data_IF_879050276466
#
_entry.id   IF_879050276466
#
_cell.length_a   1.000
_cell.length_b   1.000
_cell.length_c   1.000
_cell.angle_alpha   90.00
_cell.angle_beta   90.00
_cell.angle_gamma   90.00
#
_symmetry.space_group_name_H-M   'P 1'
#
loop_
_entity.id
_entity.type
_entity.pdbx_description
1 polymer ?
#
# COMPACT_ATOMS: atom_id res chain seq x y z
N UNK A 1 36.33 31.07 -2.98
CA UNK A 1 35.33 32.02 -3.62
C UNK A 1 35.12 31.18 -4.91
N UNK A 2 35.80 29.92 -5.37
CA UNK A 2 35.09 29.87 -6.45
C UNK A 2 34.08 28.24 -6.43
N UNK A 3 33.64 28.44 -4.86
CA UNK A 3 32.58 27.43 -4.43
C UNK A 3 31.04 28.43 -4.53
N UNK A 4 31.22 29.15 -4.21
CA UNK A 4 30.06 29.90 -3.88
C UNK A 4 29.17 30.23 -5.02
N UNK A 5 30.20 30.73 -6.36
CA UNK A 5 29.83 31.40 -8.09
C UNK A 5 28.77 30.05 -8.37
N UNK A 6 29.60 29.14 -8.13
CA UNK A 6 28.19 27.69 -8.45
C UNK A 6 27.23 27.57 -8.45
N UNK A 7 27.16 27.74 -6.36
CA UNK A 7 25.85 27.50 -5.71
C UNK A 7 24.79 28.62 -6.21
N UNK A 8 25.25 29.85 -6.67
CA UNK A 8 24.02 31.30 -7.01
C UNK A 8 23.82 31.15 -8.05
N UNK A 9 24.50 30.54 -9.18
CA UNK A 9 24.44 29.94 -10.48
C UNK A 9 23.16 29.10 -10.93
N UNK A 10 23.56 27.78 -9.99
CA UNK A 10 22.12 26.94 -9.83
C UNK A 10 20.98 26.92 -9.16
N UNK A 11 21.07 28.36 -7.68
CA UNK A 11 19.90 28.79 -7.21
C UNK A 11 19.33 29.56 -8.34
N UNK A 12 20.00 30.20 -9.29
CA UNK A 12 19.43 31.42 -10.44
C UNK A 12 18.65 30.62 -11.46
N UNK A 13 18.95 29.43 -11.92
CA UNK A 13 18.55 28.68 -12.55
C UNK A 13 17.56 27.41 -12.29
N UNK A 14 16.35 27.66 -12.55
CA UNK A 14 15.37 26.85 -12.17
C UNK A 14 15.00 25.24 -12.22
N UNK A 15 15.47 24.93 -13.38
CA UNK A 15 15.59 24.05 -13.56
C UNK A 15 16.81 22.63 -13.54
N UNK A 16 18.05 23.42 -12.67
CA UNK A 16 19.05 23.00 -11.75
C UNK A 16 18.63 22.66 -10.94
N UNK A 17 17.54 23.91 -9.90
CA UNK A 17 17.25 23.70 -8.65
C UNK A 17 16.33 22.56 -8.19
N UNK A 18 15.08 22.70 -9.37
CA UNK A 18 14.25 21.71 -9.15
C UNK A 18 14.85 19.99 -9.24
N UNK A 19 15.83 19.96 -10.04
CA UNK A 19 16.34 18.59 -10.15
C UNK A 19 17.13 18.37 -9.08
N UNK A 20 17.80 19.00 -7.86
CA UNK A 20 18.64 18.68 -7.29
C UNK A 20 17.28 18.35 -6.10
N UNK A 21 16.56 19.68 -5.39
CA UNK A 21 15.48 19.41 -5.01
C UNK A 21 14.88 18.18 -4.98
N UNK A 22 14.08 17.61 -6.05
CA UNK A 22 13.82 16.68 -6.28
C UNK A 22 14.32 14.94 -5.89
N UNK A 23 16.01 15.26 -6.19
CA UNK A 23 16.89 14.26 -5.70
C UNK A 23 17.15 13.97 -4.76
N UNK A 24 17.36 15.38 -3.84
CA UNK A 24 17.84 15.22 -2.48
C UNK A 24 16.22 14.75 -1.55
N UNK A 25 14.62 15.23 -1.82
CA UNK A 25 13.72 14.48 -1.55
C UNK A 25 13.75 13.24 -1.61
N UNK A 26 13.85 12.66 -3.02
CA UNK A 26 14.19 10.85 -3.20
C UNK A 26 15.21 10.57 -2.20
N UNK A 27 16.09 10.86 -1.82
CA UNK A 27 17.39 10.20 -1.13
C UNK A 27 16.61 10.08 0.26
N UNK A 28 15.85 11.21 0.80
CA UNK A 28 15.18 11.29 2.09
C UNK A 28 14.43 10.71 2.53
N UNK A 29 13.22 10.28 1.02
CA UNK A 29 12.36 9.27 1.27
C UNK A 29 13.18 7.85 1.00
N UNK A 30 14.29 7.63 0.44
CA UNK A 30 15.11 5.78 0.76
C UNK A 30 16.01 5.96 1.84
N UNK A 31 16.38 7.35 2.29
CA UNK A 31 16.87 6.52 4.01
C UNK A 31 15.58 6.43 5.04
N UNK A 32 14.46 7.13 4.56
CA UNK A 32 13.41 6.73 5.55
C UNK A 32 13.06 5.32 5.13
N UNK A 33 12.72 4.93 4.36
CA UNK A 33 12.19 3.38 4.00
C UNK A 33 13.66 2.57 4.54
N UNK A 34 15.02 2.79 4.31
CA UNK A 34 15.56 2.01 4.80
C UNK A 34 15.95 1.74 6.61
N UNK A 35 15.46 2.92 6.72
CA UNK A 35 15.33 2.62 8.37
C UNK A 35 14.62 1.88 9.13
N UNK A 36 13.50 1.76 8.35
CA UNK A 36 11.98 1.17 8.51
C UNK A 36 12.37 -0.81 8.09
N UNK A 37 13.35 -1.20 7.74
CA UNK A 37 13.32 -1.91 6.85
C UNK A 37 13.44 -3.56 8.47
N UNK A 38 14.06 -2.72 9.74
CA UNK A 38 14.48 -4.10 10.46
C UNK A 38 13.27 -4.17 11.42
N UNK A 39 11.91 -4.07 11.29
CA UNK A 39 10.81 -4.78 11.81
C UNK A 39 10.71 -6.04 11.56
N UNK A 40 10.93 -7.07 12.36
CA UNK A 40 10.69 -8.59 12.04
C UNK A 40 9.06 -8.02 11.92
N UNK A 41 8.41 -8.50 10.92
CA UNK A 41 6.55 -8.11 11.14
C UNK A 41 6.43 -10.02 10.54
N UNK A 42 5.84 -10.23 11.34
CA UNK A 42 4.61 -11.60 10.95
C UNK A 42 4.17 -11.99 10.05
N UNK A 43 4.22 -12.78 9.21
CA UNK A 43 3.19 -12.53 8.14
C UNK A 43 2.25 -14.13 8.14
N UNK A 44 0.79 -13.58 8.24
CA UNK A 44 -0.29 -14.54 8.55
C UNK A 44 -0.55 -14.75 7.03
N UNK A 45 -1.01 -15.71 6.12
CA UNK A 45 -1.65 -15.82 5.34
C UNK A 45 -3.47 -16.19 5.06
N UNK A 46 -3.33 -17.20 6.47
CA UNK A 46 -4.56 -17.68 6.78
C UNK A 46 -5.20 -16.74 6.99
N UNK A 47 -6.53 -16.29 6.81
CA UNK A 47 -7.70 -15.76 6.94
C UNK A 47 -8.13 -15.58 8.60
N UNK A 48 -8.23 -17.01 8.95
CA UNK A 48 -8.79 -17.89 10.30
C UNK A 48 -7.53 -17.15 11.85
N UNK A 49 -6.39 -16.84 11.56
CA UNK A 49 -5.41 -16.56 12.17
C UNK A 49 -5.02 -15.03 12.12
N UNK A 50 -5.34 -14.38 11.01
CA UNK A 50 -5.97 -13.05 11.09
C UNK A 50 -6.63 -12.36 11.96
N UNK A 51 -5.42 -11.26 12.72
CA UNK A 51 -6.43 -10.41 13.81
C UNK A 51 -7.37 -9.78 13.09
N UNK A 52 -8.56 -9.54 13.83
CA UNK A 52 -9.52 -8.91 12.99
C UNK A 52 -9.64 -7.33 13.07
N UNK A 53 -9.13 -6.50 13.89
CA UNK A 53 -8.54 -5.52 13.62
C UNK A 53 -7.47 -4.84 12.61
N UNK A 54 -6.66 -6.10 11.82
CA UNK A 54 -6.04 -5.26 10.99
C UNK A 54 -6.75 -6.39 9.82
N UNK A 55 -7.53 -6.58 9.29
CA UNK A 55 -8.40 -7.67 8.17
C UNK A 55 -8.67 -6.55 7.31
N UNK A 56 -9.16 -5.47 7.73
CA UNK A 56 -9.41 -4.19 6.62
C UNK A 56 -8.05 -2.65 6.99
N UNK A 57 -7.24 -3.34 7.66
CA UNK A 57 -6.14 -2.19 7.84
C UNK A 57 -5.59 -1.90 6.44
N UNK A 58 -4.27 -1.43 6.44
CA UNK A 58 -2.92 -1.12 5.64
C UNK A 58 -2.04 -2.16 5.38
N UNK A 59 -2.42 -2.76 6.51
CA UNK A 59 -1.31 -3.80 6.77
C UNK A 59 -1.48 -5.48 6.08
N UNK A 60 -3.12 -5.57 5.75
CA UNK A 60 -3.51 -6.23 5.34
C UNK A 60 -3.50 -6.14 3.54
N UNK A 61 -3.39 -7.34 2.39
CA UNK A 61 -3.31 -7.16 1.03
C UNK A 61 -4.14 -8.11 0.57
N UNK A 62 -4.80 -7.66 -0.17
CA UNK A 62 -5.93 -8.23 -0.86
C UNK A 62 -5.75 -8.20 -2.55
N UNK A 63 -6.26 -9.66 -2.97
CA UNK A 63 -6.25 -9.70 -4.98
C UNK A 63 -7.50 -9.35 -5.39
N UNK A 64 -7.03 -8.35 -6.24
CA UNK A 64 -8.74 -8.16 -6.86
C UNK A 64 -8.49 -8.71 -8.00
N UNK A 65 -9.70 -9.68 -8.81
CA UNK A 65 -9.32 -9.83 -10.51
C UNK A 65 -10.61 -9.01 -10.97
N UNK A 66 -10.00 -7.86 -11.68
CA UNK A 66 -11.89 -7.39 -12.89
C UNK A 66 -12.37 -8.04 -13.85
N UNK A 67 -12.79 -8.83 -13.98
CA UNK A 67 -13.29 -9.11 -14.94
C UNK A 67 -12.99 -8.32 -16.32
N UNK A 68 -13.54 -7.29 -16.02
CA UNK A 68 -13.94 -6.10 -17.52
C UNK A 68 -12.52 -5.86 -17.58
N UNK A 69 -11.26 -5.55 -17.12
CA UNK A 69 -10.25 -5.17 -17.71
C UNK A 69 -9.05 -6.70 -17.61
N UNK A 70 -9.24 -7.85 -16.91
CA UNK A 70 -8.89 -8.90 -17.18
C UNK A 70 -7.23 -8.56 -16.70
N UNK A 71 -7.68 -7.72 -15.80
CA UNK A 71 -6.12 -7.33 -15.15
C UNK A 71 -6.34 -7.78 -13.29
N UNK A 72 -5.11 -7.99 -12.72
CA UNK A 72 -4.73 -8.58 -10.78
C UNK A 72 -4.36 -7.33 -10.67
N UNK A 73 -5.08 -6.57 -9.27
CA UNK A 73 -4.25 -5.43 -8.78
C UNK A 73 -4.48 -6.11 -7.22
N UNK A 74 -3.20 -5.49 -6.85
CA UNK A 74 -3.32 -5.61 -4.84
C UNK A 74 -3.50 -4.43 -4.22
N UNK A 75 -4.52 -4.67 -3.23
CA UNK A 75 -5.09 -3.56 -2.95
C UNK A 75 -4.46 -3.80 -1.40
N UNK A 76 -5.17 -2.86 -0.32
CA UNK A 76 -4.56 -2.62 1.10
C UNK A 76 -6.25 -3.29 1.48
N UNK A 77 -6.12 -3.33 3.08
CA UNK A 77 -7.48 -3.68 3.24
C UNK A 77 -8.43 -2.17 3.60
N UNK A 78 -8.12 -1.22 3.33
CA UNK A 78 -9.46 -0.09 3.84
C UNK A 78 -9.96 -0.18 2.23
N UNK A 79 -8.94 -0.46 1.41
CA UNK A 79 -9.68 -0.64 -0.11
C UNK A 79 -10.72 -1.45 -0.52
N UNK A 80 -9.94 -3.04 -0.03
CA UNK A 80 -10.93 -3.92 -0.04
C UNK A 80 -12.68 -3.66 0.57
N UNK A 81 -12.23 -3.17 1.88
CA UNK A 81 -13.23 -3.27 2.46
C UNK A 81 -14.17 -2.14 1.64
N UNK A 82 -14.12 -1.20 0.87
CA UNK A 82 -14.42 -0.30 0.22
C UNK A 82 -15.11 -0.94 -0.88
N UNK A 83 -14.90 -2.23 -1.73
CA UNK A 83 -15.42 -2.86 -2.60
C UNK A 83 -16.73 -3.52 -1.06
N UNK A 84 -16.57 -3.77 -0.43
CA UNK A 84 -18.27 -4.67 0.12
C UNK A 84 -19.38 -3.76 0.23
N UNK A 85 -19.03 -2.27 0.65
CA UNK A 85 -19.38 -1.60 0.16
C UNK A 85 -20.79 -1.84 2.13
N UNK A 86 -21.77 -1.52 1.27
CA UNK A 86 -22.98 -2.20 2.16
C UNK A 86 -23.57 -3.66 2.74
N UNK A 87 -22.38 -4.15 2.44
CA UNK A 87 -22.44 -6.15 2.41
C UNK A 87 -22.32 -6.25 4.03
N UNK A 88 -23.01 -5.97 4.88
CA UNK A 88 -22.67 -6.26 6.18
C UNK A 88 -22.50 -7.57 6.87
N UNK A 89 -23.03 -8.60 5.83
CA UNK A 89 -23.04 -9.86 6.36
C UNK A 89 -22.11 -10.36 5.62
N UNK A 90 -21.56 -10.13 4.38
CA UNK A 90 -19.84 -10.59 3.68
C UNK A 90 -18.93 -10.02 4.61
N UNK A 91 -19.40 -8.76 5.43
CA UNK A 91 -18.24 -8.29 6.37
C UNK A 91 -18.27 -9.01 7.49
N UNK A 92 -19.29 -9.36 7.82
CA UNK A 92 -19.13 -10.19 9.07
C UNK A 92 -18.35 -11.63 8.99
N UNK A 93 -18.76 -12.17 8.00
CA UNK A 93 -17.82 -13.46 7.73
C UNK A 93 -16.35 -13.45 7.42
N UNK A 94 -16.11 -11.90 6.74
CA UNK A 94 -14.50 -11.82 6.68
C UNK A 94 -13.93 -11.82 8.28
N UNK A 95 -15.12 -11.14 8.64
CA UNK A 95 -14.30 -10.88 10.56
C UNK A 95 -14.20 -12.21 11.23
N UNK A 96 -15.25 -13.00 10.88
CA UNK A 96 -15.40 -14.78 11.74
C UNK A 96 -14.12 -15.49 10.97
N UNK A 97 -13.58 -15.11 9.45
CA UNK A 97 -12.78 -15.80 9.01
C UNK A 97 -13.21 -17.08 8.04
N UNK A 98 -14.57 -17.03 7.93
CA UNK A 98 -15.69 -18.54 7.58
C UNK A 98 -15.32 -17.73 6.14
N UNK A 99 -15.43 -17.15 5.13
CA UNK A 99 -14.95 -16.53 4.06
C UNK A 99 -13.79 -15.75 3.51
N UNK A 100 -12.57 -16.18 2.96
CA UNK A 100 -11.74 -15.88 2.29
C UNK A 100 -11.86 -14.36 0.73
N UNK A 101 -12.59 -14.75 0.51
CA UNK A 101 -13.09 -13.89 -0.77
C UNK A 101 -14.72 -14.17 -0.63
N UNK A 102 -14.67 -12.75 -1.71
CA UNK A 102 -16.04 -12.41 -2.29
C UNK A 102 -15.73 -11.89 -3.26
N UNK A 103 -17.41 -11.79 -4.40
CA UNK A 103 -17.13 -11.39 -6.02
C UNK A 103 -18.48 -10.12 -5.55
N UNK A 104 -18.43 -9.38 -6.26
CA UNK A 104 -18.86 -8.38 -6.32
C UNK A 104 -18.89 -7.86 -7.73
N UNK A 105 -20.37 -7.43 -8.83
CA UNK A 105 -20.34 -7.09 -9.53
C UNK A 105 -19.03 -8.09 -10.49
N UNK A 106 -18.24 -7.14 -11.29
CA UNK A 106 -17.16 -7.17 -11.99
C UNK A 106 -15.82 -7.35 -11.76
N UNK A 107 -15.88 -7.88 -9.81
CA UNK A 107 -14.80 -7.54 -9.01
C UNK A 107 -15.16 -9.15 -8.31
N UNK A 108 -13.57 -9.70 -8.18
CA UNK A 108 -13.67 -11.06 -7.04
C UNK A 108 -12.47 -10.49 -6.09
N UNK A 109 -12.61 -10.54 -5.26
CA UNK A 109 -11.78 -10.06 -3.94
C UNK A 109 -11.23 -11.15 -3.29
N UNK A 110 -10.08 -11.41 -2.90
CA UNK A 110 -9.98 -12.26 -1.99
C UNK A 110 -8.69 -12.23 -1.02
N UNK A 111 -8.71 -12.17 -0.26
CA UNK A 111 -7.70 -12.40 1.05
C UNK A 111 -6.47 -13.28 0.91
N UNK A 112 -5.38 -12.54 1.02
CA UNK A 112 -3.79 -13.00 0.40
C UNK A 112 -2.82 -13.17 1.59
N UNK A 113 -2.77 -12.19 2.58
CA UNK A 113 -1.72 -11.55 3.78
C UNK A 113 -2.18 -10.81 4.52
N UNK A 114 -2.14 -10.89 6.08
CA UNK A 114 -1.77 -9.41 6.57
C UNK A 114 -0.40 -9.94 7.53
N UNK A 115 0.14 -8.67 7.41
CA UNK A 115 1.22 -8.15 8.23
C UNK A 115 1.18 -7.60 9.76
N UNK A 116 1.49 -8.55 10.69
CA UNK A 116 1.43 -8.67 11.80
C UNK A 116 2.47 -7.39 13.07
#
# INVERSE_FOLDING_TARGET
MKEDKNIEQILLNDEEYEKISTKKIESDFVREIDKSKNKTSEIITDIKFAPKNKLFSKDAIYLILNKNSRTKSYVNGIQAEGFLGNQTSTREKFLTGEIDSFAKDDYFVKFLKVRI
#
